data_IF_710259933122
#
_entry.id   IF_710259933122
#
_cell.length_a   1.000
_cell.length_b   1.000
_cell.length_c   1.000
_cell.angle_alpha   90.00
_cell.angle_beta   90.00
_cell.angle_gamma   90.00
#
_symmetry.space_group_name_H-M   'P 1'
#
loop_
_entity.id
_entity.type
_entity.pdbx_description
1 polymer ?
#
# COMPACT_ATOMS: atom_id res chain seq x y z
N UNK A 1 1.61 17.11 -37.03
CA UNK A 1 1.72 16.90 -35.00
C UNK A 1 1.36 14.79 -34.82
N UNK A 2 2.91 14.77 -35.46
CA UNK A 2 2.38 13.14 -35.31
C UNK A 2 2.03 12.07 -34.11
N UNK A 3 1.27 11.81 -34.00
CA UNK A 3 0.87 10.90 -32.91
C UNK A 3 2.20 9.27 -32.85
N UNK A 4 2.84 9.67 -32.54
CA UNK A 4 3.43 8.30 -31.88
C UNK A 4 3.01 7.75 -31.30
N UNK A 5 2.22 6.60 -31.55
CA UNK A 5 1.25 5.53 -31.03
C UNK A 5 2.34 4.14 -30.65
N UNK A 6 3.27 4.28 -30.03
CA UNK A 6 4.15 3.45 -29.92
C UNK A 6 3.57 2.57 -29.35
N UNK A 7 4.13 1.47 -30.35
CA UNK A 7 3.58 -0.03 -30.34
C UNK A 7 3.82 -0.54 -29.03
N UNK A 8 2.88 -1.23 -28.12
CA UNK A 8 2.83 -1.73 -26.58
C UNK A 8 3.80 -3.27 -27.31
N UNK A 9 5.25 -3.11 -26.99
CA UNK A 9 5.80 -4.04 -27.38
C UNK A 9 5.95 -5.29 -26.53
N UNK A 10 5.13 -4.92 -25.42
CA UNK A 10 5.08 -6.27 -23.95
C UNK A 10 6.05 -5.48 -23.24
N UNK A 11 7.16 -5.01 -23.77
CA UNK A 11 8.03 -4.14 -22.72
C UNK A 11 7.77 -3.61 -21.40
N UNK A 12 8.21 -4.34 -19.92
CA UNK A 12 7.54 -3.89 -18.78
C UNK A 12 8.16 -1.88 -18.94
N UNK A 13 7.54 -1.43 -17.58
CA UNK A 13 8.17 0.40 -17.58
C UNK A 13 7.28 1.34 -18.60
N UNK A 14 7.17 2.74 -18.39
CA UNK A 14 6.55 3.26 -19.18
C UNK A 14 7.12 3.72 -20.42
N UNK A 15 6.34 4.47 -21.09
CA UNK A 15 6.69 4.92 -22.51
C UNK A 15 7.90 5.86 -21.93
N UNK A 16 7.65 7.00 -21.17
CA UNK A 16 8.57 7.73 -20.60
C UNK A 16 10.30 7.32 -20.03
N UNK A 17 9.87 5.85 -19.25
CA UNK A 17 10.69 5.48 -19.19
C UNK A 17 11.41 4.65 -20.46
N UNK A 18 11.15 4.15 -21.23
CA UNK A 18 11.63 4.34 -22.28
C UNK A 18 12.18 5.04 -23.73
N UNK A 19 11.94 6.27 -23.12
CA UNK A 19 12.49 7.09 -23.85
C UNK A 19 13.34 7.91 -23.48
N UNK A 20 13.69 7.84 -22.07
CA UNK A 20 14.99 8.42 -21.12
C UNK A 20 15.88 7.25 -21.18
N UNK A 21 15.67 5.93 -21.67
CA UNK A 21 16.93 5.02 -21.62
C UNK A 21 17.49 4.97 -23.08
N UNK A 22 16.63 5.62 -24.15
CA UNK A 22 17.12 5.51 -25.83
C UNK A 22 18.21 6.79 -25.22
N UNK A 23 17.61 7.79 -24.33
CA UNK A 23 18.25 9.26 -24.49
C UNK A 23 19.47 9.19 -23.98
N UNK A 24 19.68 8.13 -22.90
CA UNK A 24 20.57 7.59 -22.02
C UNK A 24 21.81 6.75 -22.26
N UNK A 25 21.55 5.90 -23.45
CA UNK A 25 22.62 4.90 -23.72
C UNK A 25 21.53 3.90 -23.14
N UNK A 26 20.68 3.81 -21.95
CA UNK A 26 20.82 2.84 -20.97
C UNK A 26 20.17 1.39 -21.40
N UNK A 27 19.28 1.46 -22.66
CA UNK A 27 18.51 0.55 -22.55
C UNK A 27 18.87 -1.35 -22.35
N UNK A 28 20.05 -1.52 -22.89
CA UNK A 28 20.30 -2.60 -22.76
C UNK A 28 20.14 -3.36 -21.22
N UNK A 29 20.93 -2.45 -20.46
CA UNK A 29 21.05 -2.32 -19.07
C UNK A 29 19.59 -2.49 -18.10
N UNK A 30 18.48 -1.49 -18.85
CA UNK A 30 17.26 -1.62 -18.78
C UNK A 30 16.40 -3.19 -18.47
N UNK A 31 16.56 -3.57 -19.98
CA UNK A 31 16.12 -4.75 -20.31
C UNK A 31 16.97 -6.12 -19.69
N UNK A 32 18.20 -5.72 -19.23
CA UNK A 32 18.61 -6.69 -18.68
C UNK A 32 18.14 -6.77 -16.94
N UNK A 33 17.93 -5.66 -16.42
CA UNK A 33 17.00 -5.64 -15.01
C UNK A 33 15.57 -6.43 -15.21
N UNK A 34 14.96 -6.33 -16.26
CA UNK A 34 13.55 -6.62 -16.28
C UNK A 34 13.55 -7.93 -16.68
N UNK A 35 15.10 -8.51 -17.46
CA UNK A 35 14.84 -10.10 -17.96
C UNK A 35 15.13 -11.11 -16.47
N UNK A 36 16.05 -9.82 -15.51
CA UNK A 36 16.53 -11.15 -14.78
C UNK A 36 16.44 -10.43 -13.16
N UNK A 37 15.71 -9.18 -12.80
CA UNK A 37 15.06 -8.96 -11.54
C UNK A 37 13.76 -8.36 -11.49
N UNK A 38 13.16 -8.39 -12.42
CA UNK A 38 11.57 -8.31 -12.16
C UNK A 38 10.81 -9.63 -12.52
N UNK A 39 9.84 -10.07 -12.03
CA UNK A 39 8.82 -10.46 -12.19
C UNK A 39 7.25 -10.54 -12.04
N UNK A 40 6.40 -11.17 -12.79
CA UNK A 40 5.03 -10.79 -12.97
C UNK A 40 4.11 -11.63 -11.71
N UNK A 41 4.82 -11.98 -10.87
CA UNK A 41 4.67 -12.78 -9.44
C UNK A 41 5.27 -12.85 -8.95
N UNK A 42 5.11 -13.40 -7.37
CA UNK A 42 5.63 -13.46 -6.16
C UNK A 42 6.17 -14.93 -6.34
N UNK A 43 8.14 -14.81 -6.48
CA UNK A 43 8.05 -16.29 -6.29
C UNK A 43 8.30 -16.34 -4.43
N UNK A 44 8.86 -17.51 -5.06
CA UNK A 44 9.00 -17.85 -3.30
C UNK A 44 9.35 -17.44 -1.90
N UNK A 45 10.54 -16.94 -2.61
CA UNK A 45 11.90 -16.34 -1.81
C UNK A 45 10.76 -14.53 -1.54
N UNK A 46 9.97 -13.93 -2.20
CA UNK A 46 9.09 -12.91 -2.00
C UNK A 46 8.22 -13.41 -1.54
N UNK A 47 7.15 -14.11 -1.23
CA UNK A 47 6.34 -14.53 -0.59
C UNK A 47 6.88 -14.83 1.20
N UNK A 48 7.94 -15.37 1.14
CA UNK A 48 8.51 -15.70 2.55
C UNK A 48 8.85 -13.99 3.38
N UNK A 49 9.39 -13.11 2.40
CA UNK A 49 9.58 -11.73 2.26
C UNK A 49 8.66 -11.26 3.02
N UNK A 50 7.54 -10.68 2.23
CA UNK A 50 6.24 -10.20 2.05
C UNK A 50 5.62 -10.79 3.44
N UNK A 51 5.27 -12.58 4.03
CA UNK A 51 5.32 -13.08 5.11
C UNK A 51 5.95 -12.73 6.86
N UNK A 52 6.83 -12.60 6.54
CA UNK A 52 7.62 -11.43 8.08
C UNK A 52 7.83 -10.39 7.67
N UNK A 53 7.10 -9.59 6.65
CA UNK A 53 7.49 -7.83 7.08
C UNK A 53 6.35 -7.53 8.11
N UNK A 54 6.58 -6.73 9.04
CA UNK A 54 5.28 -5.94 9.87
C UNK A 54 5.12 -4.39 9.40
N UNK A 55 5.88 -4.26 8.31
CA UNK A 55 5.69 -2.92 7.45
C UNK A 55 5.33 -2.77 5.95
N UNK A 56 4.53 -2.03 5.26
CA UNK A 56 4.99 -1.86 3.67
C UNK A 56 4.59 -0.14 3.77
N UNK A 57 5.45 0.60 2.65
CA UNK A 57 4.87 1.63 2.11
C UNK A 57 3.87 1.31 0.97
N UNK A 58 2.86 2.43 1.36
CA UNK A 58 1.68 2.09 -0.10
C UNK A 58 1.39 3.11 -1.01
N UNK A 59 2.01 3.69 -1.81
CA UNK A 59 1.65 4.77 -3.64
C UNK A 59 0.41 4.45 -4.00
N UNK A 60 -0.41 5.68 -3.67
CA UNK A 60 -1.58 5.54 -4.55
C UNK A 60 -1.72 7.10 -5.34
N UNK A 61 -2.54 6.68 -6.64
CA UNK A 61 -3.14 8.37 -7.12
C UNK A 61 -4.48 8.23 -7.48
N UNK A 62 -4.92 9.57 -7.33
CA UNK A 62 -6.24 9.63 -7.80
C UNK A 62 -6.04 9.68 -9.28
N UNK A 63 -7.60 9.99 -10.30
CA UNK A 63 -7.62 10.05 -11.37
C UNK A 63 -6.66 11.16 -11.98
N UNK A 64 -6.82 11.97 -11.45
CA UNK A 64 -6.12 13.22 -11.58
C UNK A 64 -4.80 12.88 -11.56
N UNK A 65 -3.68 12.22 -11.26
CA UNK A 65 -2.64 11.54 -10.79
C UNK A 65 -1.98 12.72 -9.62
N UNK A 66 -2.73 12.88 -8.54
CA UNK A 66 -2.79 13.95 -7.26
C UNK A 66 -2.01 12.03 -6.49
N UNK A 67 -1.03 12.02 -6.09
CA UNK A 67 -0.51 10.87 -5.22
C UNK A 67 0.20 10.94 -3.96
N UNK A 68 -0.11 9.96 -3.08
CA UNK A 68 -0.12 9.98 -1.49
C UNK A 68 0.79 8.63 -1.27
N UNK A 69 1.40 8.49 -0.74
CA UNK A 69 2.25 7.38 -0.02
C UNK A 69 1.89 7.66 1.48
N UNK A 70 1.09 6.37 2.16
CA UNK A 70 0.97 6.05 3.07
C UNK A 70 1.60 4.75 3.63
N UNK A 71 2.24 4.82 5.30
CA UNK A 71 2.90 4.19 5.86
C UNK A 71 1.72 3.06 6.64
N UNK A 72 1.47 1.50 6.11
CA UNK A 72 1.01 0.67 7.26
C UNK A 72 2.10 -0.24 7.62
N UNK A 73 1.16 -0.68 9.44
CA UNK A 73 2.18 -1.79 9.79
C UNK A 73 1.12 -2.48 10.62
N UNK A 74 2.07 -3.84 10.96
CA UNK A 74 1.11 -4.80 11.57
C UNK A 74 1.96 -5.76 12.24
N UNK A 75 0.95 -6.83 13.07
CA UNK A 75 2.40 -7.98 13.20
C UNK A 75 3.06 -8.71 11.87
N UNK A 76 3.79 -9.64 12.10
CA UNK A 76 4.53 -10.06 10.82
C UNK A 76 3.34 -10.61 9.84
N UNK A 77 3.64 -10.75 8.55
CA UNK A 77 2.42 -11.58 7.96
C UNK A 77 1.43 -10.24 7.62
N UNK A 78 1.35 -9.05 8.24
CA UNK A 78 -0.07 -8.66 8.39
C UNK A 78 -0.91 -7.94 6.71
N UNK A 79 0.22 -8.12 5.69
CA UNK A 79 -0.35 -8.16 4.96
C UNK A 79 0.41 -9.52 4.00
N UNK A 80 -1.04 -10.37 3.48
CA UNK A 80 -1.76 -11.71 3.27
C UNK A 80 -0.68 -11.65 2.32
N UNK A 81 -0.11 -13.30 1.66
CA UNK A 81 0.02 -13.15 0.40
C UNK A 81 -1.09 -14.66 0.29
N UNK A 82 -2.17 -13.98 -0.56
CA UNK A 82 -3.32 -14.99 -1.01
C UNK A 82 -2.66 -16.25 -2.03
N UNK A 83 -1.82 -15.76 -2.86
CA UNK A 83 -1.36 -16.74 -3.95
C UNK A 83 -0.29 -16.56 -4.74
N UNK A 84 0.67 -16.23 -5.95
CA UNK A 84 2.00 -16.25 -6.16
C UNK A 84 1.53 -14.76 -6.79
N UNK A 85 -0.13 -14.03 -7.37
CA UNK A 85 -0.30 -13.00 -7.86
C UNK A 85 -0.88 -12.13 -7.05
N UNK A 86 -1.43 -12.62 -5.53
CA UNK A 86 -2.25 -11.90 -4.91
C UNK A 86 -1.58 -11.46 -3.56
N UNK A 87 -1.57 -10.46 -3.46
CA UNK A 87 -1.61 -9.80 -2.04
C UNK A 87 -3.17 -8.96 -1.43
N UNK A 88 -3.33 -8.72 -0.34
CA UNK A 88 -4.27 -8.39 0.47
C UNK A 88 -3.59 -8.01 2.06
N UNK A 89 -4.06 -6.67 2.43
CA UNK A 89 -4.20 -6.11 3.70
C UNK A 89 -5.37 -5.53 4.64
N UNK A 90 -5.33 -5.26 5.59
CA UNK A 90 -6.21 -4.87 6.14
C UNK A 90 -6.45 -3.54 6.25
N UNK A 91 -7.46 -2.75 6.46
CA UNK A 91 -7.84 -1.33 6.58
C UNK A 91 -8.68 -1.28 7.86
N UNK A 92 -7.48 -0.50 8.66
CA UNK A 92 -8.37 -0.05 10.29
C UNK A 92 -9.43 0.73 10.22
N UNK A 93 -10.03 1.41 11.23
CA UNK A 93 -10.38 2.50 11.47
C UNK A 93 -9.26 3.62 11.88
N UNK A 94 -8.94 4.64 10.79
CA UNK A 94 -8.11 5.45 10.75
C UNK A 94 -8.64 7.14 11.17
N UNK A 95 -8.06 8.57 10.53
CA UNK A 95 -8.13 9.69 11.01
C UNK A 95 -9.32 9.78 9.97
N UNK A 96 -9.87 9.20 9.41
CA UNK A 96 -10.94 9.59 8.41
C UNK A 96 -10.42 10.01 7.01
N UNK A 97 -9.49 10.59 7.11
CA UNK A 97 -9.05 10.95 5.32
C UNK A 97 -9.31 9.88 4.31
N UNK A 98 -9.07 8.82 4.82
CA UNK A 98 -9.29 7.42 3.66
C UNK A 98 -8.38 7.80 2.43
N UNK A 99 -7.51 8.72 2.47
CA UNK A 99 -6.88 9.30 1.19
C UNK A 99 -6.43 8.01 -0.20
N UNK A 100 -5.69 6.22 0.58
CA UNK A 100 -5.31 5.53 -0.27
C UNK A 100 -6.88 4.91 -0.56
N UNK A 101 -7.98 5.02 -0.02
CA UNK A 101 -9.06 4.04 -0.07
C UNK A 101 -9.83 4.65 -1.29
N UNK A 102 -9.87 5.95 -1.28
CA UNK A 102 -10.29 7.13 -2.30
C UNK A 102 -9.65 6.86 -3.44
N UNK A 103 -8.43 7.44 -3.59
CA UNK A 103 -7.77 6.72 -4.77
C UNK A 103 -8.13 5.31 -5.46
N UNK A 104 -8.11 4.62 -4.85
CA UNK A 104 -8.39 3.16 -5.44
C UNK A 104 -9.48 3.04 -5.99
N UNK A 105 -10.41 3.71 -5.21
CA UNK A 105 -11.88 4.12 -6.24
C UNK A 105 -12.04 4.54 -7.35
N UNK A 106 -11.23 5.84 -7.59
CA UNK A 106 -11.00 5.93 -8.62
C UNK A 106 -9.63 5.33 -9.91
N UNK A 107 -9.09 4.86 -9.15
CA UNK A 107 -7.53 4.47 -9.91
C UNK A 107 -7.23 3.33 -9.04
N UNK A 108 -7.37 2.17 -9.84
CA UNK A 108 -7.22 1.02 -9.59
C UNK A 108 -5.33 0.67 -9.08
N UNK A 109 -4.67 1.58 -9.72
CA UNK A 109 -3.17 1.15 -9.61
C UNK A 109 -2.04 1.57 -8.40
N UNK A 110 -1.23 0.50 -7.89
CA UNK A 110 -0.91 0.57 -6.22
C UNK A 110 0.55 0.57 -7.08
N UNK A 111 1.05 1.01 -5.82
CA UNK A 111 2.65 0.48 -5.75
C UNK A 111 2.68 0.14 -4.33
N UNK A 112 3.48 -0.77 -4.11
CA UNK A 112 3.57 -1.39 -2.65
C UNK A 112 5.38 -1.69 -2.30
N UNK A 113 6.05 -0.98 -1.23
CA UNK A 113 7.40 -1.04 -0.83
C UNK A 113 7.48 -1.67 0.28
N UNK A 114 8.19 -2.84 0.78
CA UNK A 114 8.36 -3.31 1.68
C UNK A 114 9.80 -3.67 1.94
N UNK A 115 9.94 -3.14 2.50
CA UNK A 115 11.89 -2.76 3.02
C UNK A 115 11.91 -3.22 5.14
N UNK A 116 13.52 -4.16 4.19
CA UNK A 116 13.87 -4.73 5.93
C UNK A 116 15.10 -3.64 6.56
N UNK A 117 14.81 -3.02 7.57
CA UNK A 117 16.28 -1.99 7.95
C UNK A 117 16.66 -3.12 8.74
N UNK A 118 16.85 -4.48 9.09
CA UNK A 118 17.08 -5.17 10.51
C UNK A 118 17.83 -6.32 10.11
N UNK A 119 17.47 -7.31 9.11
CA UNK A 119 17.73 -8.82 8.63
C UNK A 119 18.49 -8.30 7.38
N UNK A 120 17.99 -8.32 6.50
CA UNK A 120 18.20 -8.46 5.19
C UNK A 120 18.95 -7.25 4.68
N UNK A 121 18.56 -5.74 5.10
CA UNK A 121 18.45 -4.80 4.69
C UNK A 121 18.25 -4.51 2.98
N UNK A 122 17.21 -5.16 2.55
CA UNK A 122 16.44 -5.00 1.28
C UNK A 122 15.24 -4.80 1.50
N UNK A 123 14.80 -4.66 0.15
CA UNK A 123 13.69 -4.01 -0.44
C UNK A 123 12.73 -4.95 -1.46
N UNK A 124 11.48 -4.95 -1.51
CA UNK A 124 10.58 -5.71 -2.42
C UNK A 124 9.67 -4.31 -3.00
N UNK A 125 9.71 -4.23 -4.69
CA UNK A 125 8.38 -3.41 -4.86
C UNK A 125 7.84 -4.36 -5.28
N UNK A 126 6.37 -4.15 -5.13
CA UNK A 126 5.32 -4.97 -6.06
C UNK A 126 4.54 -4.14 -6.62
N UNK A 127 3.95 -3.66 -7.62
CA UNK A 127 3.14 -3.08 -8.61
C UNK A 127 1.61 -3.89 -8.78
N UNK A 128 0.97 -3.26 -9.20
CA UNK A 128 -0.50 -3.74 -10.03
C UNK A 128 -1.68 -2.65 -9.63
N UNK A 129 -2.56 -3.80 -9.40
CA UNK A 129 -3.95 -3.40 -9.79
C UNK A 129 -4.75 -3.77 -7.98
N UNK A 130 -5.55 -2.78 -7.64
CA UNK A 130 -6.22 -2.99 -6.31
C UNK A 130 -7.48 -2.62 -6.84
N UNK A 131 -8.27 -3.66 -5.27
CA UNK A 131 -9.61 -3.32 -5.12
C UNK A 131 -10.00 -3.35 -4.29
N UNK A 132 -10.75 -2.65 -3.12
CA UNK A 132 -11.37 -2.39 -1.97
C UNK A 132 -12.68 -2.99 -2.24
N UNK A 133 -12.67 -4.15 -0.96
CA UNK A 133 -13.92 -4.81 -0.66
C UNK A 133 -14.13 -5.07 0.94
N UNK A 134 -15.08 -5.08 1.40
CA UNK A 134 -15.95 -5.60 2.70
C UNK A 134 -15.11 -6.21 3.65
N UNK A 135 -15.31 -6.39 4.81
CA UNK A 135 -13.94 -7.57 5.33
C UNK A 135 -15.37 -8.73 5.05
N UNK A 136 -16.93 -8.80 5.03
CA UNK A 136 -17.23 -10.02 4.38
C UNK A 136 -17.10 -10.36 3.67
N UNK A 137 -16.94 -9.87 2.73
CA UNK A 137 -17.01 -10.12 0.88
C UNK A 137 -15.08 -11.00 1.08
N UNK A 138 -14.36 -10.55 2.00
CA UNK A 138 -12.95 -10.73 2.16
C UNK A 138 -13.10 -12.38 2.61
N UNK A 139 -13.79 -12.54 3.74
CA UNK A 139 -14.17 -13.89 4.34
C UNK A 139 -14.81 -14.70 3.24
N UNK A 140 -15.92 -14.29 2.65
CA UNK A 140 -16.12 -15.31 1.91
C UNK A 140 -15.56 -15.85 0.82
N UNK A 141 -14.57 -15.05 0.54
CA UNK A 141 -13.84 -15.27 -1.26
C UNK A 141 -12.70 -15.51 -0.54
N UNK A 142 -11.83 -15.76 0.90
CA UNK A 142 -10.74 -16.10 1.57
C UNK A 142 -11.27 -16.73 2.85
N UNK A 143 -12.14 -17.86 2.26
CA UNK A 143 -12.39 -18.15 4.12
C UNK A 143 -10.98 -19.08 4.48
N UNK A 144 -10.11 -19.57 4.16
CA UNK A 144 -9.02 -19.91 5.07
C UNK A 144 -7.82 -18.73 5.67
N UNK A 145 -8.54 -17.70 5.60
CA UNK A 145 -7.51 -16.73 5.76
C UNK A 145 -8.34 -16.12 7.42
N UNK A 146 -7.28 -16.36 8.08
CA UNK A 146 -7.65 -15.29 9.84
C UNK A 146 -8.06 -13.91 9.50
N UNK A 147 -9.59 -13.68 10.23
CA UNK A 147 -9.42 -12.42 10.47
C UNK A 147 -9.29 -11.66 11.98
N UNK A 148 -8.42 -11.04 12.08
CA UNK A 148 -8.53 -10.51 13.13
C UNK A 148 -9.69 -9.51 14.11
N UNK A 149 -10.93 -9.97 14.54
CA UNK A 149 -11.87 -8.91 15.02
C UNK A 149 -12.28 -9.04 16.33
N UNK A 150 -11.29 -9.65 17.43
CA UNK A 150 -11.44 -9.41 18.56
C UNK A 150 -10.30 -8.76 19.80
N UNK A 151 -9.39 -7.73 18.60
CA UNK A 151 -8.48 -7.07 19.18
C UNK A 151 -8.72 -5.81 18.93
N UNK A 152 -9.44 -4.97 20.20
CA UNK A 152 -9.03 -3.35 19.85
C UNK A 152 -8.59 -2.95 19.18
N UNK A 153 -9.07 -1.56 18.29
CA UNK A 153 -8.54 -0.63 17.54
C UNK A 153 -8.14 -2.08 15.80
N UNK A 154 -7.95 -3.25 15.99
CA UNK A 154 -7.80 -4.09 15.00
C UNK A 154 -8.61 -4.68 14.12
N UNK A 155 -9.72 -4.72 14.25
CA UNK A 155 -11.16 -4.91 13.73
C UNK A 155 -10.84 -4.46 12.44
N UNK A 156 -10.74 -4.97 10.81
CA UNK A 156 -11.02 -4.71 9.49
C UNK A 156 -11.98 -3.91 9.21
N UNK A 157 -11.83 -2.77 8.98
CA UNK A 157 -13.13 -1.93 8.16
C UNK A 157 -13.37 -2.89 6.59
N UNK A 158 -12.45 -2.95 6.33
CA UNK A 158 -12.66 -3.36 5.01
C UNK A 158 -11.05 -4.01 4.43
N UNK A 159 -10.77 -4.22 3.24
CA UNK A 159 -9.38 -5.64 2.61
C UNK A 159 -8.97 -4.52 1.43
N UNK A 160 -7.79 -4.27 1.18
CA UNK A 160 -7.62 -3.88 -0.19
C UNK A 160 -7.11 -4.88 -0.51
N UNK A 161 -7.24 -5.59 -1.95
CA UNK A 161 -6.81 -6.85 -2.04
C UNK A 161 -5.68 -6.50 -3.44
N UNK A 162 -4.66 -6.90 -4.18
CA UNK A 162 -3.97 -6.46 -4.88
C UNK A 162 -3.72 -7.55 -6.34
N UNK A 163 -3.80 -7.32 -7.46
CA UNK A 163 -3.58 -8.54 -8.11
C UNK A 163 -1.79 -8.14 -8.41
N UNK A 164 -0.76 -8.42 -8.40
CA UNK A 164 0.33 -8.43 -8.86
C UNK A 164 0.71 -8.80 -10.61
N UNK A 165 1.10 -7.21 -10.58
CA UNK A 165 1.59 -6.91 -11.77
C UNK A 165 3.39 -7.51 -12.33
N UNK A 166 4.17 -6.95 -11.44
CA UNK A 166 5.25 -6.53 -11.21
C UNK A 166 5.88 -6.89 -9.81
N UNK A 167 7.05 -7.13 -9.54
CA UNK A 167 7.70 -7.54 -8.28
C UNK A 167 8.93 -7.64 -8.69
N UNK A 168 9.90 -6.86 -7.82
CA UNK A 168 10.94 -6.73 -8.16
C UNK A 168 11.94 -6.40 -6.83
N UNK A 169 13.32 -6.21 -7.01
CA UNK A 169 14.26 -5.85 -5.63
C UNK A 169 14.19 -4.82 -5.92
N UNK A 170 14.38 -4.02 -4.57
CA UNK A 170 15.50 -3.11 -3.89
C UNK A 170 16.16 -3.06 -3.19
N UNK A 171 18.01 -2.57 -3.73
CA UNK A 171 19.01 -3.09 -3.78
C UNK A 171 19.33 -2.60 -1.91
N UNK A 172 20.27 -3.13 -1.69
CA UNK A 172 21.00 -2.79 -0.14
C UNK A 172 21.86 -2.36 0.07
N UNK A 173 22.47 -1.28 -1.02
CA UNK A 173 22.94 -0.43 -1.41
C UNK A 173 23.46 0.79 -0.33
N UNK A 174 22.09 0.99 -0.14
CA UNK A 174 22.39 2.22 0.80
C UNK A 174 21.06 2.07 2.07
N UNK A 175 20.75 0.82 2.24
CA UNK A 175 19.65 0.88 2.90
C UNK A 175 20.52 0.53 4.30
N UNK A 176 20.02 1.68 5.35
CA UNK A 176 20.64 1.51 6.89
C UNK A 176 20.17 0.65 7.65
N UNK A 177 20.66 0.08 8.25
CA UNK A 177 20.66 -0.94 9.45
C UNK A 177 20.12 -0.16 10.75
N UNK A 178 18.75 -0.39 10.91
CA UNK A 178 18.29 -0.17 12.24
C UNK A 178 18.05 -1.35 13.21
N UNK A 179 18.31 -0.71 14.57
CA UNK A 179 18.07 -1.84 15.77
C UNK A 179 16.24 -1.38 16.30
N UNK A 180 15.54 -2.98 16.24
CA UNK A 180 14.32 -2.62 16.58
C UNK A 180 14.19 -1.94 18.35
N UNK A 181 13.55 -0.98 18.83
CA UNK A 181 13.12 -1.08 20.13
C UNK A 181 11.80 -1.22 20.81
N UNK A 182 11.87 -1.72 21.41
CA UNK A 182 10.65 -2.41 22.22
C UNK A 182 9.60 -0.75 22.41
N UNK A 183 8.94 -0.92 21.96
CA UNK A 183 8.07 0.28 22.30
C UNK A 183 6.34 0.00 23.09
N UNK A 184 6.20 -0.22 24.07
CA UNK A 184 4.34 -0.34 24.07
C UNK A 184 3.21 0.16 23.35
N UNK A 185 3.11 -0.06 22.31
CA UNK A 185 2.25 0.30 21.15
C UNK A 185 1.08 -0.17 21.73
N UNK A 186 -0.50 1.16 21.96
CA UNK A 186 -1.77 0.59 22.25
C UNK A 186 -1.94 0.78 21.31
N UNK A 187 -2.49 -0.26 20.10
CA UNK A 187 -3.97 -0.24 18.96
C UNK A 187 -5.52 0.70 19.59
N UNK A 188 -5.59 1.47 18.28
CA UNK A 188 -7.10 2.07 18.57
C UNK A 188 -6.84 2.54 19.52
N UNK A 189 -6.04 3.54 20.27
CA UNK A 189 -6.23 4.55 20.82
C UNK A 189 -6.29 6.00 20.29
N UNK A 190 -7.65 6.76 20.55
CA UNK A 190 -8.20 8.15 20.19
C UNK A 190 -6.83 9.32 20.33
N UNK A 191 -6.58 8.56 21.89
CA UNK A 191 -5.41 9.98 22.42
C UNK A 191 -4.36 10.76 20.99
N UNK A 192 -4.66 11.83 20.98
CA UNK A 192 -4.23 12.96 19.80
C UNK A 192 -2.37 12.46 20.65
N UNK A 193 -2.03 13.08 21.59
CA UNK A 193 -0.67 12.77 21.60
C UNK A 193 -0.22 11.68 20.99
N UNK A 194 -1.05 10.46 21.84
CA UNK A 194 -0.07 9.66 21.53
C UNK A 194 -0.42 8.86 19.65
N UNK A 195 -0.80 9.28 19.19
CA UNK A 195 -1.68 10.14 17.42
C UNK A 195 -0.17 10.92 16.44
N UNK A 196 0.17 11.67 17.44
CA UNK A 196 1.38 12.57 17.59
C UNK A 196 0.58 14.18 16.98
N UNK A 197 -0.33 14.18 16.93
CA UNK A 197 -1.25 15.17 17.12
C UNK A 197 -0.73 16.40 16.11
N UNK A 198 -0.22 17.97 16.79
CA UNK A 198 -0.02 18.73 15.87
C UNK A 198 1.65 18.84 15.42
N UNK A 199 2.13 17.86 15.40
CA UNK A 199 3.57 17.67 15.52
C UNK A 199 4.44 18.62 14.57
N UNK A 200 3.33 18.90 13.88
CA UNK A 200 4.44 20.31 12.34
C UNK A 200 3.77 21.49 12.20
N UNK A 201 3.09 21.83 13.82
CA UNK A 201 2.24 23.15 13.77
C UNK A 201 1.50 23.82 12.49
N UNK A 202 0.95 22.51 12.06
CA UNK A 202 -0.26 22.97 11.17
C UNK A 202 -1.89 23.97 11.42
N UNK A 203 -1.84 23.19 12.16
CA UNK A 203 -3.37 24.20 13.31
C UNK A 203 -3.18 25.28 13.96
N UNK A 204 -1.65 24.71 14.99
CA UNK A 204 -1.19 26.64 15.39
C UNK A 204 -1.22 27.35 14.67
N UNK A 205 -0.48 27.22 13.25
CA UNK A 205 -0.41 27.88 12.20
C UNK A 205 -1.25 29.16 11.87
N UNK A 206 -2.19 28.32 12.15
CA UNK A 206 -3.68 28.25 11.13
C UNK A 206 -4.50 29.07 12.44
N UNK A 207 -4.12 29.45 13.30
CA UNK A 207 -4.49 29.96 14.89
C UNK A 207 -5.76 28.65 15.18
N UNK A 208 -5.77 27.69 14.86
CA UNK A 208 -6.97 26.47 15.49
C UNK A 208 -6.41 25.94 16.54
N UNK A 209 -6.73 26.43 18.08
CA UNK A 209 -6.63 25.64 19.10
C UNK A 209 -6.55 24.30 19.31
N UNK A 210 -6.16 23.68 19.97
CA UNK A 210 -6.03 22.07 20.40
C UNK A 210 -7.62 21.52 20.27
N UNK A 211 -8.00 20.93 19.33
CA UNK A 211 -9.63 20.64 19.28
C UNK A 211 -10.05 19.67 20.34
N UNK A 212 -10.29 20.47 21.05
CA UNK A 212 -11.31 19.58 22.03
C UNK A 212 -12.37 18.82 21.39
N UNK A 213 -12.55 17.30 21.53
CA UNK A 213 -13.00 16.41 21.04
C UNK A 213 -14.71 16.59 21.76
N UNK A 214 -15.92 17.03 21.21
CA UNK A 214 -17.19 16.56 21.67
C UNK A 214 -17.23 15.39 21.58
N UNK A 215 -18.39 15.22 22.48
CA UNK A 215 -18.20 13.71 22.67
C UNK A 215 -19.46 13.07 21.60
N UNK A 216 -19.77 11.77 21.21
CA UNK A 216 -20.07 11.09 20.57
C UNK A 216 -20.18 10.95 18.94
N UNK A 217 -19.48 10.55 17.66
CA UNK A 217 -20.19 10.18 16.61
C UNK A 217 -20.52 8.95 16.91
N UNK A 218 -21.74 8.51 16.33
CA UNK A 218 -22.65 7.62 15.89
C UNK A 218 -22.30 6.81 15.04
N UNK A 219 -22.46 5.91 14.74
CA UNK A 219 -22.33 4.91 13.92
C UNK A 219 -23.30 4.89 13.06
N UNK A 220 -22.67 5.73 11.54
CA UNK A 220 -23.50 4.98 10.24
C UNK A 220 -23.78 3.99 9.94
N UNK A 221 -24.58 3.98 9.36
CA UNK A 221 -25.26 2.51 8.53
C UNK A 221 -24.84 2.78 7.06
N UNK A 222 -23.82 2.05 6.92
CA UNK A 222 -23.57 2.07 5.44
C UNK A 222 -24.44 1.13 4.57
N UNK A 223 -25.37 1.25 3.98
CA UNK A 223 -26.19 0.90 2.93
C UNK A 223 -25.70 1.15 1.36
N UNK A 224 -24.66 0.53 0.62
CA UNK A 224 -24.46 0.60 -0.66
C UNK A 224 -25.11 0.19 -1.54
N UNK A 225 -25.52 1.21 -2.41
CA UNK A 225 -26.81 1.13 -3.34
C UNK A 225 -26.00 0.72 -4.17
N UNK A 226 -26.38 -0.45 -5.24
CA UNK A 226 -26.09 -1.36 -6.22
C UNK A 226 -26.92 0.25 -7.19
N UNK A 227 -25.81 0.16 -8.07
CA UNK A 227 -26.69 1.34 -9.71
C UNK A 227 -26.26 -0.27 -10.30
N UNK A 228 -27.52 -0.01 -10.75
CA UNK A 228 -28.22 -1.05 -11.68
C UNK A 228 -27.59 -0.04 -13.12
N UNK A 229 -27.24 -0.78 -14.06
CA UNK A 229 -26.95 -0.33 -15.33
C UNK A 229 -28.43 -0.09 -16.47
N UNK A 230 -28.06 0.81 -17.40
CA UNK A 230 -29.56 0.61 -18.11
C UNK A 230 -28.67 1.24 -19.47
#
# INVERSE_FOLDING_TARGET
MEEHVGADDGRPGSAGEHALQEAHGSRERADRFYREQMSDHLNARMREFVGRMEMVFVGTADSGGESDVSFRAGPAGFVRVLDPRSLAWPEYRGNGVLASAGNITENPHVGLLFMDFVRDLIGLHVNGTSSLISTSEFQERYPDQEVEADIPGRRPERWVVVHVEEAYIHCSKHVPRMVPVRRGRSWGTDDGRKKGGDAFGVAAERGLGPHRRDAAEQPVSTRIRHVEES
#
